data_IF_599395482915
#
_entry.id   IF_599395482915
#
_cell.length_a   1.000
_cell.length_b   1.000
_cell.length_c   1.000
_cell.angle_alpha   90.00
_cell.angle_beta   90.00
_cell.angle_gamma   90.00
#
_symmetry.space_group_name_H-M   'P 1'
#
loop_
_entity.id
_entity.type
_entity.pdbx_description
1 polymer ?
#
# COMPACT_ATOMS: atom_id res chain seq x y z
N UNK A 1 -2.32 15.92 -1.41
CA UNK A 1 -1.48 15.50 -0.23
C UNK A 1 -0.20 15.51 -1.17
N UNK A 2 0.75 15.49 -0.18
CA UNK A 2 2.12 15.75 -0.22
C UNK A 2 2.82 14.26 -0.17
N UNK A 3 2.16 13.03 -0.61
CA UNK A 3 2.71 11.86 0.50
C UNK A 3 4.02 10.95 -0.86
N UNK A 4 5.01 10.81 0.08
CA UNK A 4 5.64 10.13 -0.97
C UNK A 4 6.51 8.49 -0.78
N UNK A 5 6.01 7.72 -1.44
CA UNK A 5 6.17 6.47 -1.59
C UNK A 5 8.10 6.24 -1.33
N UNK A 6 8.26 6.10 -0.75
CA UNK A 6 10.14 5.40 -0.13
C UNK A 6 10.46 4.40 -0.39
N UNK A 7 9.79 3.35 -0.41
CA UNK A 7 9.69 1.87 -1.14
C UNK A 7 8.50 0.88 -0.75
N UNK A 8 9.08 -0.04 -1.82
CA UNK A 8 7.85 -1.25 -2.19
C UNK A 8 8.31 -2.32 -2.29
N UNK A 9 8.20 -3.32 -1.93
CA UNK A 9 8.55 -4.87 -2.02
C UNK A 9 7.21 -5.79 -2.04
N UNK A 10 7.19 -6.52 -2.81
CA UNK A 10 6.18 -7.38 -3.29
C UNK A 10 6.68 -8.90 -3.24
N UNK A 11 6.16 -10.06 -2.19
CA UNK A 11 6.85 -11.04 -2.84
C UNK A 11 5.88 -12.54 -2.59
N UNK A 12 5.81 -13.69 -3.14
CA UNK A 12 4.87 -14.45 -2.10
C UNK A 12 5.39 -14.71 -1.12
N UNK A 13 4.16 -15.23 -0.36
CA UNK A 13 4.20 -15.78 0.79
C UNK A 13 4.13 -17.14 1.08
N UNK A 14 5.27 -17.43 1.61
CA UNK A 14 6.02 -18.86 1.65
C UNK A 14 4.82 -19.88 2.43
N UNK A 15 4.53 -20.84 1.56
CA UNK A 15 3.36 -22.03 2.25
C UNK A 15 2.06 -21.37 1.75
N UNK A 16 1.76 -20.21 1.19
CA UNK A 16 0.07 -19.92 0.77
C UNK A 16 -0.22 -19.34 -0.57
N UNK A 17 0.24 -19.96 -1.32
CA UNK A 17 -0.22 -20.30 -2.96
C UNK A 17 -1.45 -19.20 -3.18
N UNK A 18 -1.05 -18.44 -3.91
CA UNK A 18 -1.77 -17.43 -4.69
C UNK A 18 -1.78 -15.98 -3.58
N UNK A 19 -1.24 -15.88 -2.47
CA UNK A 19 -1.01 -14.95 -1.60
C UNK A 19 0.27 -13.96 -1.65
N UNK A 20 0.42 -12.56 -2.14
CA UNK A 20 1.27 -11.68 -1.79
C UNK A 20 1.57 -11.20 -0.74
N UNK A 21 2.64 -10.88 -0.27
CA UNK A 21 2.98 -10.07 1.08
C UNK A 21 3.53 -8.99 0.09
N UNK A 22 3.15 -7.56 0.76
CA UNK A 22 3.27 -6.31 0.35
C UNK A 22 4.22 -5.90 1.57
N UNK A 23 5.66 -5.21 1.36
CA UNK A 23 6.14 -4.43 2.40
C UNK A 23 6.23 -2.89 1.58
N UNK A 24 5.70 -2.03 1.91
CA UNK A 24 5.53 -0.34 1.90
C UNK A 24 6.01 0.65 2.77
N UNK A 25 6.42 1.53 2.36
CA UNK A 25 7.12 2.80 2.91
C UNK A 25 7.12 4.05 2.73
N UNK A 26 5.90 4.71 3.54
CA UNK A 26 6.26 6.28 2.90
C UNK A 26 5.58 7.24 3.57
N UNK A 27 6.23 8.66 2.69
CA UNK A 27 6.38 9.83 4.08
C UNK A 27 5.80 10.81 3.53
N UNK A 28 5.17 11.52 4.50
CA UNK A 28 4.85 12.84 4.75
C UNK A 28 5.65 14.17 4.14
N UNK A 29 5.88 14.53 2.92
CA UNK A 29 6.90 15.74 2.38
C UNK A 29 6.46 16.90 2.78
N UNK A 30 4.81 17.01 3.09
CA UNK A 30 4.25 18.96 3.67
C UNK A 30 4.99 18.81 4.94
N UNK A 31 5.26 20.07 4.29
CA UNK A 31 4.92 21.07 6.00
C UNK A 31 4.31 20.88 6.81
N UNK A 32 2.96 20.53 6.83
CA UNK A 32 1.59 20.13 7.60
C UNK A 32 1.17 18.47 7.40
N UNK A 33 0.65 18.34 8.97
CA UNK A 33 -0.07 17.13 9.19
C UNK A 33 -1.24 16.73 8.05
N UNK A 34 -1.39 15.73 7.66
CA UNK A 34 -1.73 14.82 6.49
C UNK A 34 -2.66 13.83 7.80
N UNK A 35 -4.06 13.72 6.37
CA UNK A 35 -4.89 12.31 7.13
C UNK A 35 -4.17 11.14 6.41
N UNK A 36 -4.21 10.13 7.29
CA UNK A 36 -4.05 8.86 6.98
C UNK A 36 -4.54 8.35 5.76
N UNK A 37 -3.99 8.20 4.39
CA UNK A 37 -4.49 8.28 3.45
C UNK A 37 -5.16 6.87 3.02
N UNK A 38 -5.78 6.07 2.22
CA UNK A 38 -5.94 4.89 1.75
C UNK A 38 -4.89 4.91 1.32
N UNK A 39 -4.69 3.45 0.83
CA UNK A 39 -3.51 2.94 0.06
C UNK A 39 -4.58 2.10 -1.18
N UNK A 40 -3.71 2.36 -2.44
CA UNK A 40 -4.14 1.31 -3.53
C UNK A 40 -3.21 0.62 -3.88
N UNK A 41 -3.51 -0.45 -3.95
CA UNK A 41 -2.17 -1.81 -4.71
C UNK A 41 -2.80 -1.78 -6.29
N UNK A 42 -2.42 -1.69 -7.10
CA UNK A 42 -3.06 -2.64 -8.75
C UNK A 42 -1.96 -3.18 -9.02
N UNK A 43 -2.28 -4.40 -9.46
CA UNK A 43 -1.45 -5.30 -10.58
C UNK A 43 -2.03 -5.60 -11.33
N UNK A 44 -0.79 -5.63 -12.41
CA UNK A 44 -1.04 -5.52 -14.07
C UNK A 44 -0.35 -6.46 -14.77
N UNK A 45 -0.79 -6.92 -15.78
CA UNK A 45 -0.04 -7.84 -16.48
C UNK A 45 0.69 -7.73 -17.33
N UNK A 46 1.79 -8.49 -18.07
CA UNK A 46 2.82 -8.06 -18.83
C UNK A 46 2.36 -6.48 -20.17
N UNK A 47 1.42 -6.82 -20.47
CA UNK A 47 0.97 -6.03 -21.15
C UNK A 47 0.53 -3.82 -20.76
N UNK A 48 0.49 -4.31 -19.18
CA UNK A 48 0.35 -3.21 -18.29
C UNK A 48 -1.30 -2.81 -18.21
N UNK A 49 -1.92 -4.04 -18.75
CA UNK A 49 -3.55 -4.39 -18.07
C UNK A 49 -3.76 -4.14 -16.54
N UNK A 50 -4.56 -3.50 -15.80
CA UNK A 50 -4.70 -3.76 -14.59
C UNK A 50 -5.93 -4.68 -14.26
N UNK A 51 -5.17 -6.20 -13.80
CA UNK A 51 -5.57 -7.49 -13.68
C UNK A 51 -6.81 -7.33 -12.15
N UNK A 52 -5.77 -7.06 -11.34
CA UNK A 52 -6.63 -6.62 -9.81
C UNK A 52 -6.44 -5.22 -9.45
N UNK A 53 -7.25 -5.21 -8.63
CA UNK A 53 -7.17 -3.78 -7.50
C UNK A 53 -7.51 -3.92 -5.73
N UNK A 54 -6.71 -3.29 -5.11
CA UNK A 54 -6.80 -3.35 -3.54
C UNK A 54 -6.81 -2.12 -3.47
N UNK A 55 -8.03 -1.66 -2.08
CA UNK A 55 -7.64 -0.36 -1.68
C UNK A 55 -7.80 -0.56 -0.27
N UNK A 56 -6.59 -0.17 0.43
CA UNK A 56 -6.91 -0.45 1.95
C UNK A 56 -7.30 0.69 2.42
N UNK A 57 -8.29 0.56 3.57
CA UNK A 57 -8.41 1.84 4.63
C UNK A 57 -7.07 2.09 5.43
N UNK A 58 -7.35 3.30 6.32
CA UNK A 58 -5.96 3.40 7.57
C UNK A 58 -6.09 2.29 8.45
N UNK A 59 -7.19 1.81 8.89
CA UNK A 59 -7.61 0.61 10.11
C UNK A 59 -6.63 -0.55 9.49
N UNK A 60 -6.74 -0.84 8.33
CA UNK A 60 -6.02 -2.12 7.89
C UNK A 60 -4.37 -2.32 7.29
N UNK A 61 -3.86 -1.37 7.00
CA UNK A 61 -2.24 -1.28 7.38
C UNK A 61 -1.85 -0.73 8.77
N UNK A 62 -2.62 -0.18 9.65
CA UNK A 62 -2.33 0.44 11.05
C UNK A 62 -2.90 -0.14 12.04
N UNK A 63 -3.84 -1.91 11.58
CA UNK A 63 -3.61 -2.69 12.32
C UNK A 63 -4.95 -2.12 13.45
N UNK A 64 -5.36 -0.78 13.33
CA UNK A 64 -6.85 -0.63 14.21
C UNK A 64 -7.15 0.60 14.14
N UNK A 65 -8.28 1.28 13.61
CA UNK A 65 -9.01 2.24 13.25
C UNK A 65 -7.41 3.59 14.01
N UNK A 66 -7.18 4.84 13.23
CA UNK A 66 -6.70 5.57 14.09
C UNK A 66 -7.50 6.79 14.89
N UNK A 67 -7.28 7.15 15.65
CA UNK A 67 -8.07 7.81 16.51
C UNK A 67 -8.76 9.61 15.78
N UNK A 68 -9.69 10.03 15.50
CA UNK A 68 -10.57 10.82 14.90
C UNK A 68 -9.34 11.93 14.70
N UNK A 69 -8.68 12.56 15.57
CA UNK A 69 -7.45 13.58 15.46
C UNK A 69 -5.94 13.48 15.11
N UNK A 70 -5.85 11.52 14.44
CA UNK A 70 -4.67 11.20 14.58
C UNK A 70 -4.10 11.65 13.23
N UNK A 71 -3.21 11.77 12.98
CA UNK A 71 -2.39 12.48 11.59
C UNK A 71 -0.93 11.71 11.29
N UNK A 72 -0.53 11.89 10.06
CA UNK A 72 0.63 11.91 9.62
C UNK A 72 1.47 13.05 9.79
N UNK A 73 2.45 13.24 10.93
CA UNK A 73 2.85 14.58 11.16
C UNK A 73 3.55 14.74 9.92
N UNK A 74 4.36 16.16 9.78
CA UNK A 74 5.50 16.31 8.73
C UNK A 74 6.99 15.89 8.49
N UNK A 75 7.11 15.43 7.96
CA UNK A 75 7.96 14.18 7.53
C UNK A 75 8.42 12.77 8.28
N UNK A 76 7.36 12.58 9.28
CA UNK A 76 7.01 11.64 9.01
C UNK A 76 6.55 9.78 8.26
N UNK A 77 7.64 9.52 8.36
CA UNK A 77 7.74 8.19 7.41
C UNK A 77 6.83 7.08 8.30
N UNK A 78 6.16 6.31 7.73
CA UNK A 78 5.76 4.49 7.92
C UNK A 78 6.08 3.78 7.51
N UNK A 79 6.16 2.64 7.90
CA UNK A 79 6.03 1.65 7.19
C UNK A 79 5.05 0.35 6.70
N UNK A 80 4.40 0.00 6.46
CA UNK A 80 3.49 -0.93 6.53
C UNK A 80 3.62 -2.08 5.59
N UNK A 81 2.85 -3.42 6.08
CA UNK A 81 2.25 -4.57 5.46
C UNK A 81 1.50 -5.28 5.36
N UNK A 82 1.19 -5.38 4.56
CA UNK A 82 -0.20 -6.07 4.23
C UNK A 82 -0.68 -7.60 3.14
N UNK A 83 -1.65 -8.01 2.91
CA UNK A 83 -1.38 -9.52 1.99
C UNK A 83 -2.43 -9.27 1.04
N UNK A 84 -2.17 -9.81 0.16
CA UNK A 84 -3.16 -9.64 -1.29
C UNK A 84 -3.36 -10.87 -1.53
N UNK A 85 -4.50 -11.17 -2.31
CA UNK A 85 -4.61 -12.37 -3.00
C UNK A 85 -4.14 -12.28 -4.38
N UNK A 86 -3.40 -12.61 -4.93
CA UNK A 86 -2.85 -12.80 -6.55
C UNK A 86 -4.12 -13.46 -7.49
N UNK A 87 -4.62 -12.42 -8.24
CA UNK A 87 -6.13 -12.92 -9.24
C UNK A 87 -5.53 -14.21 -10.17
N UNK A 88 -4.46 -13.75 -10.32
CA UNK A 88 -3.56 -14.65 -11.54
C UNK A 88 -2.10 -14.38 -11.77
N UNK A 89 -1.29 -16.07 -11.81
CA UNK A 89 -0.13 -15.95 -11.89
C UNK A 89 0.76 -15.61 -12.83
N UNK A 90 0.02 -14.67 -13.54
CA UNK A 90 0.57 -13.85 -14.74
C UNK A 90 0.96 -12.34 -14.50
N UNK A 91 0.63 -12.12 -13.16
CA UNK A 91 1.14 -11.00 -12.64
C UNK A 91 2.43 -10.52 -12.58
N UNK A 92 2.75 -9.19 -13.88
CA UNK A 92 3.81 -8.65 -13.91
C UNK A 92 4.53 -7.14 -13.41
N UNK A 93 3.17 -6.54 -13.20
CA UNK A 93 3.86 -5.53 -12.50
C UNK A 93 3.06 -4.84 -11.57
N UNK A 94 3.62 -3.85 -10.39
CA UNK A 94 2.71 -3.74 -9.53
C UNK A 94 2.66 -2.20 -8.82
N UNK A 95 1.48 -1.76 -8.97
CA UNK A 95 1.59 0.14 -8.95
C UNK A 95 1.34 0.38 -7.59
N UNK A 96 1.59 1.47 -6.78
CA UNK A 96 0.82 1.87 -5.31
C UNK A 96 0.78 3.66 -5.36
N UNK A 97 -0.42 4.20 -5.24
CA UNK A 97 -1.37 4.89 -5.23
C UNK A 97 -1.60 5.45 -3.61
N UNK A 98 -1.54 6.51 -3.33
CA UNK A 98 -2.12 7.25 -2.49
C UNK A 98 -3.86 8.07 -2.65
N UNK A 99 -4.78 7.63 -2.03
CA UNK A 99 -5.99 8.61 -2.33
C UNK A 99 -6.61 8.95 -1.04
#
# INVERSE_FOLDING_TARGET
AALTLLNREVRPLPGVPGVLQIQASFRNEARWAQAWPWLQLSLSDADGRVIGTRVLAPQEYLGQPPAAQDTLAPGQAVQVAFRVREPAASTAAFSFDFR
#
